data_IF_778227435041
#
_entry.id   IF_778227435041
#
_cell.length_a   1.000
_cell.length_b   1.000
_cell.length_c   1.000
_cell.angle_alpha   90.00
_cell.angle_beta   90.00
_cell.angle_gamma   90.00
#
_symmetry.space_group_name_H-M   'P 1'
#
loop_
_entity.id
_entity.type
_entity.pdbx_description
1 polymer ?
#
# COMPACT_ATOMS: atom_id res chain seq x y z
N UNK A 1 -19.84 -11.23 49.11
CA UNK A 1 -19.27 -10.14 48.24
C UNK A 1 -19.63 -10.77 47.04
N UNK A 2 -20.51 -9.17 45.72
CA UNK A 2 -20.49 -9.76 44.57
C UNK A 2 -19.75 -8.74 43.09
N UNK A 3 -18.42 -9.68 43.50
CA UNK A 3 -17.45 -9.16 42.39
C UNK A 3 -17.37 -9.92 40.96
N UNK A 4 -18.45 -11.07 40.55
CA UNK A 4 -17.78 -11.56 39.33
C UNK A 4 -18.66 -10.90 38.25
N UNK A 5 -19.76 -10.09 38.57
CA UNK A 5 -20.39 -9.68 37.04
C UNK A 5 -20.06 -8.60 36.28
N UNK A 6 -18.81 -8.41 37.31
CA UNK A 6 -18.36 -6.84 36.28
C UNK A 6 -17.63 -6.99 34.79
N UNK A 7 -16.47 -8.28 35.06
CA UNK A 7 -15.55 -8.59 33.74
C UNK A 7 -16.20 -9.16 32.43
N UNK A 8 -17.48 -9.17 32.83
CA UNK A 8 -18.40 -10.13 31.43
C UNK A 8 -19.19 -8.70 30.00
N UNK A 9 -19.35 -7.74 31.11
CA UNK A 9 -20.10 -6.27 29.95
C UNK A 9 -18.37 -5.65 29.48
N UNK A 10 -17.37 -6.03 29.43
CA UNK A 10 -16.18 -4.73 28.96
C UNK A 10 -16.01 -5.61 27.62
N UNK A 11 -16.14 -7.28 28.04
CA UNK A 11 -15.94 -8.17 26.23
C UNK A 11 -16.60 -7.65 25.31
N UNK A 12 -17.78 -7.71 25.22
CA UNK A 12 -19.08 -7.54 24.31
C UNK A 12 -18.53 -5.79 23.72
N UNK A 13 -18.40 -4.82 24.69
CA UNK A 13 -18.44 -3.70 24.01
C UNK A 13 -17.08 -3.65 22.85
N UNK A 14 -16.10 -4.75 23.06
CA UNK A 14 -15.41 -4.56 21.82
C UNK A 14 -15.38 -5.57 20.75
N UNK A 15 -16.14 -5.71 20.30
CA UNK A 15 -16.71 -6.93 19.53
C UNK A 15 -17.31 -5.90 18.36
N UNK A 16 -17.71 -4.47 18.31
CA UNK A 16 -18.78 -3.62 17.84
C UNK A 16 -17.79 -3.11 16.77
N UNK A 17 -16.44 -2.72 17.30
CA UNK A 17 -15.67 -2.00 16.74
C UNK A 17 -14.56 -2.40 15.75
N UNK A 18 -15.14 -3.85 14.77
CA UNK A 18 -13.70 -4.50 14.42
C UNK A 18 -14.49 -4.96 13.15
N UNK A 19 -15.65 -4.33 12.47
CA UNK A 19 -16.75 -4.97 11.82
C UNK A 19 -15.74 -3.55 10.49
N UNK A 20 -15.32 -2.47 10.83
CA UNK A 20 -15.45 -1.72 9.99
C UNK A 20 -14.08 -1.25 9.30
N UNK A 21 -13.66 -2.08 9.45
CA UNK A 21 -11.82 -2.48 8.73
C UNK A 21 -12.03 -3.06 7.12
N UNK A 22 -12.89 -2.38 6.10
CA UNK A 22 -12.74 -3.25 4.84
C UNK A 22 -11.54 -3.52 4.55
N UNK A 23 -11.50 -4.75 4.07
CA UNK A 23 -10.55 -5.56 3.16
C UNK A 23 -10.81 -5.69 1.75
N UNK A 24 -10.32 -3.83 1.42
CA UNK A 24 -9.95 -3.11 0.23
C UNK A 24 -8.75 -3.46 0.53
N UNK A 25 -8.02 -4.51 -0.02
CA UNK A 25 -6.55 -5.18 0.15
C UNK A 25 -6.10 -4.80 -1.65
N UNK A 26 -6.42 -3.68 -1.63
CA UNK A 26 -5.39 -3.27 -2.98
C UNK A 26 -4.13 -3.74 -3.66
N UNK A 27 -4.19 -4.63 -4.68
CA UNK A 27 -3.29 -4.75 -5.46
C UNK A 27 -2.32 -3.70 -5.42
N UNK A 28 -1.35 -3.62 -4.68
CA UNK A 28 0.10 -2.69 -4.23
C UNK A 28 0.25 -2.21 -5.90
N UNK A 29 -0.64 -0.83 -6.04
CA UNK A 29 -0.16 -0.32 -7.20
C UNK A 29 1.17 0.68 -7.21
N UNK A 30 1.93 0.10 -7.92
CA UNK A 30 3.39 0.93 -7.93
C UNK A 30 3.05 2.33 -8.69
N UNK A 31 3.51 3.25 -7.82
CA UNK A 31 2.81 4.75 -7.69
C UNK A 31 1.61 5.04 -6.78
N UNK A 32 2.07 5.57 -5.55
CA UNK A 32 1.51 6.67 -4.84
C UNK A 32 2.62 7.23 -4.54
N UNK A 33 3.32 8.23 -5.43
CA UNK A 33 3.85 9.47 -4.53
C UNK A 33 2.69 10.78 -5.68
N UNK A 34 2.36 11.15 -4.71
CA UNK A 34 1.40 12.83 -4.87
C UNK A 34 1.78 13.80 -6.18
N UNK A 35 0.64 14.32 -6.80
CA UNK A 35 0.61 15.60 -6.82
C UNK A 35 0.43 15.36 -8.83
N UNK A 36 0.63 14.21 -9.14
CA UNK A 36 0.62 14.86 -10.73
C UNK A 36 -0.07 13.49 -11.29
N UNK A 37 -0.63 13.34 -13.03
CA UNK A 37 -0.87 12.43 -12.96
C UNK A 37 0.32 11.86 -13.72
N UNK A 38 0.90 10.74 -13.24
CA UNK A 38 1.79 9.95 -13.78
C UNK A 38 1.42 8.40 -14.25
N UNK A 39 2.09 7.87 -14.97
CA UNK A 39 1.72 6.67 -16.17
C UNK A 39 2.91 5.45 -16.03
N UNK A 40 3.11 4.78 -14.91
CA UNK A 40 4.60 3.79 -14.84
C UNK A 40 3.64 2.26 -15.60
N UNK A 41 5.07 1.86 -16.42
CA UNK A 41 4.90 0.57 -16.82
C UNK A 41 5.09 -0.08 -15.64
N UNK A 42 4.26 -1.53 -15.81
CA UNK A 42 3.74 -2.46 -14.63
C UNK A 42 5.01 -3.39 -14.31
N UNK A 43 5.92 -3.33 -15.23
CA UNK A 43 7.37 -4.07 -14.73
C UNK A 43 7.96 -3.53 -13.71
N UNK A 44 8.32 -4.63 -12.60
CA UNK A 44 9.55 -4.65 -12.11
C UNK A 44 10.88 -5.48 -12.35
N UNK A 45 11.98 -4.16 -12.15
CA UNK A 45 13.12 -4.79 -12.33
C UNK A 45 14.08 -4.85 -11.34
N UNK A 46 15.06 -5.24 -10.60
CA UNK A 46 15.61 -5.44 -9.84
C UNK A 46 16.44 -4.40 -9.87
N UNK A 47 16.77 -3.84 -11.18
CA UNK A 47 17.89 -3.00 -11.48
C UNK A 47 17.34 -1.58 -12.16
N UNK A 48 17.93 -0.77 -12.66
CA UNK A 48 17.80 1.05 -13.09
C UNK A 48 17.72 0.17 -14.83
N UNK A 49 16.47 0.07 -15.82
CA UNK A 49 16.33 -0.28 -17.15
C UNK A 49 16.36 1.21 -18.25
N UNK A 50 17.10 1.11 -19.45
CA UNK A 50 16.78 2.09 -20.27
C UNK A 50 15.62 2.61 -20.57
N UNK A 51 14.86 3.56 -20.27
CA UNK A 51 13.04 3.88 -20.81
C UNK A 51 13.46 4.15 -22.46
N UNK A 52 12.66 4.40 -22.93
CA UNK A 52 12.14 5.01 -24.27
C UNK A 52 11.89 6.49 -23.81
N UNK A 53 12.10 7.12 -25.15
CA UNK A 53 11.86 8.48 -25.45
C UNK A 53 10.64 9.10 -24.46
N UNK A 54 10.78 9.69 -23.48
CA UNK A 54 10.28 10.71 -22.93
C UNK A 54 9.34 10.10 -21.62
N UNK A 55 10.00 8.88 -21.38
CA UNK A 55 9.97 7.95 -20.11
C UNK A 55 10.86 8.29 -19.04
N UNK A 56 11.12 8.00 -18.32
CA UNK A 56 12.01 8.06 -16.64
C UNK A 56 12.26 6.74 -16.20
N UNK A 57 13.06 6.19 -15.52
CA UNK A 57 13.20 5.25 -14.60
C UNK A 57 12.86 5.86 -13.27
N UNK A 58 11.64 5.00 -12.65
CA UNK A 58 11.40 5.58 -11.35
C UNK A 58 11.50 3.71 -10.54
N UNK A 59 12.20 4.26 -9.27
CA UNK A 59 12.32 3.12 -8.23
C UNK A 59 11.27 3.56 -6.99
N UNK A 60 10.18 2.37 -7.26
CA UNK A 60 9.11 2.33 -5.94
C UNK A 60 9.36 1.14 -5.02
N UNK A 61 10.85 0.47 -5.09
CA UNK A 61 11.01 -0.46 -4.16
C UNK A 61 11.90 0.11 -2.77
N UNK A 62 12.94 -0.82 -2.65
CA UNK A 62 13.21 -0.70 -1.60
C UNK A 62 14.88 -0.78 -1.77
N UNK A 63 16.00 -0.76 -1.17
CA UNK A 63 17.19 -0.93 -1.58
C UNK A 63 17.48 -2.60 -1.30
N UNK A 64 16.84 -3.30 -0.33
CA UNK A 64 17.10 -5.21 -0.97
C UNK A 64 16.24 -5.74 -1.66
N UNK A 65 15.31 -4.65 -2.16
CA UNK A 65 14.20 -5.73 -3.31
C UNK A 65 14.02 -4.45 -4.21
N UNK A 66 14.63 -4.13 -4.70
CA UNK A 66 14.59 -2.85 -5.84
C UNK A 66 13.56 -3.19 -6.30
N UNK A 67 12.45 -2.27 -6.97
CA UNK A 67 11.76 -2.55 -8.28
C UNK A 67 11.44 -1.15 -9.44
N UNK A 68 12.66 -1.23 -10.09
CA UNK A 68 12.30 -0.42 -11.21
C UNK A 68 11.36 -0.53 -12.13
N UNK A 69 11.14 0.50 -12.61
CA UNK A 69 9.66 0.78 -13.51
C UNK A 69 10.31 2.12 -14.74
N UNK A 70 9.38 2.20 -15.70
CA UNK A 70 9.92 3.19 -16.59
C UNK A 70 8.29 3.97 -15.87
N UNK A 71 8.40 5.57 -16.07
CA UNK A 71 7.35 6.47 -16.29
C UNK A 71 7.11 7.25 -16.77
N UNK A 72 5.99 8.08 -17.21
CA UNK A 72 5.57 9.48 -18.05
C UNK A 72 4.92 10.61 -17.15
N UNK A 73 4.85 11.46 -16.99
CA UNK A 73 4.50 12.60 -16.95
C UNK A 73 3.16 12.98 -17.52
N UNK A 74 1.99 13.52 -17.48
CA UNK A 74 1.22 13.96 -18.21
C UNK A 74 0.91 15.17 -17.81
#
# INVERSE_FOLDING_TARGET
MKFTALCVATVALLSAHTLAQGYDGEIGRAGEGGGRREECHRDCWSYEHNCDHGWYGHNSGQHDRPCWTCCRRY
#
